data_IF_765666274092
#
_entry.id   IF_765666274092
#
_cell.length_a   1.000
_cell.length_b   1.000
_cell.length_c   1.000
_cell.angle_alpha   90.00
_cell.angle_beta   90.00
_cell.angle_gamma   90.00
#
_symmetry.space_group_name_H-M   'P 1'
#
loop_
_entity.id
_entity.type
_entity.pdbx_description
1 polymer ?
#
# COMPACT_ATOMS: atom_id res chain seq x y z
N UNK A 1 -26.68 -0.44 -0.67
CA UNK A 1 -25.34 -0.08 -1.29
C UNK A 1 -24.47 0.43 0.24
N UNK A 2 -23.73 -0.07 0.28
CA UNK A 2 -22.88 0.92 1.21
C UNK A 2 -21.94 2.09 0.76
N UNK A 3 -22.41 3.27 1.70
CA UNK A 3 -22.26 4.58 1.55
C UNK A 3 -20.78 4.81 0.60
N UNK A 4 -20.09 3.96 1.06
CA UNK A 4 -18.56 3.81 0.19
C UNK A 4 -18.48 3.65 -1.01
N UNK A 5 -19.53 2.35 -1.18
CA UNK A 5 -19.67 2.08 -2.49
C UNK A 5 -20.25 2.58 -3.65
N UNK A 6 -21.34 3.36 -3.35
CA UNK A 6 -22.20 4.57 -4.04
C UNK A 6 -20.97 5.68 -4.25
N UNK A 7 -20.00 5.99 -2.95
CA UNK A 7 -19.06 7.28 -3.61
C UNK A 7 -18.17 6.88 -4.34
N UNK A 8 -17.68 5.32 -4.33
CA UNK A 8 -17.05 4.68 -5.58
C UNK A 8 -17.51 4.52 -7.00
N UNK A 9 -18.98 4.68 -7.31
CA UNK A 9 -19.60 4.42 -8.47
C UNK A 9 -19.72 5.95 -8.79
N UNK A 10 -20.34 6.66 -8.03
CA UNK A 10 -20.38 8.53 -8.50
C UNK A 10 -18.79 8.62 -9.26
N UNK A 11 -18.12 8.09 -8.59
CA UNK A 11 -16.51 8.35 -9.39
C UNK A 11 -16.04 7.77 -10.31
N UNK A 12 -17.08 6.73 -11.36
CA UNK A 12 -16.87 5.74 -12.06
C UNK A 12 -15.80 4.76 -11.77
N UNK A 13 -15.50 4.52 -10.44
CA UNK A 13 -14.71 3.34 -9.87
C UNK A 13 -15.71 2.13 -10.02
N UNK A 14 -15.18 0.88 -9.39
CA UNK A 14 -15.67 -0.37 -9.39
C UNK A 14 -14.73 -0.72 -7.97
N UNK A 15 -15.34 -1.04 -6.92
CA UNK A 15 -14.71 -2.10 -6.01
C UNK A 15 -14.72 -3.48 -6.66
N UNK A 16 -13.59 -3.69 -6.27
CA UNK A 16 -13.29 -5.38 -6.32
C UNK A 16 -13.39 -6.11 -5.12
N UNK A 17 -13.92 -7.18 -4.88
CA UNK A 17 -14.56 -8.30 -4.01
C UNK A 17 -12.82 -8.92 -4.19
N UNK A 18 -12.96 -9.01 -2.40
CA UNK A 18 -11.47 -9.66 -1.98
C UNK A 18 -12.02 -10.61 -0.89
N UNK A 19 -11.73 -11.99 -0.97
CA UNK A 19 -12.67 -13.05 0.04
C UNK A 19 -11.96 -12.77 1.28
N UNK A 20 -12.70 -13.11 2.61
CA UNK A 20 -11.72 -12.74 3.84
C UNK A 20 -10.56 -13.85 3.95
N UNK A 21 -9.35 -13.06 4.58
CA UNK A 21 -7.88 -14.04 5.04
C UNK A 21 -7.46 -14.40 3.59
N UNK A 22 -7.64 -13.69 2.35
CA UNK A 22 -6.80 -13.77 1.36
C UNK A 22 -6.01 -12.86 0.99
N UNK A 23 -4.80 -12.60 1.55
CA UNK A 23 -3.69 -11.11 1.87
C UNK A 23 -3.04 -11.73 0.64
N UNK A 24 -3.27 -12.80 0.06
CA UNK A 24 -2.15 -13.35 -0.71
C UNK A 24 -3.07 -12.59 -2.37
N UNK A 25 -3.97 -12.69 -2.58
CA UNK A 25 -4.63 -12.11 -3.47
C UNK A 25 -4.60 -9.99 -3.44
N UNK A 26 -4.61 -9.70 -2.56
CA UNK A 26 -4.31 -8.49 -2.19
C UNK A 26 -3.03 -7.89 -2.58
N UNK A 27 -2.71 -7.03 -4.08
CA UNK A 27 -1.23 -6.66 -4.14
C UNK A 27 -0.53 -5.60 -3.02
N UNK A 28 -1.40 -4.88 -2.49
CA UNK A 28 -0.69 -4.25 -1.17
C UNK A 28 0.32 -4.83 -0.58
N UNK A 29 -0.10 -6.15 -0.05
CA UNK A 29 0.76 -6.92 0.60
C UNK A 29 2.07 -7.62 0.27
N UNK A 30 2.18 -7.40 -1.04
CA UNK A 30 3.11 -7.86 -1.75
C UNK A 30 4.41 -6.13 -1.90
N UNK A 31 3.60 -5.29 -2.07
CA UNK A 31 4.22 -3.62 -2.32
C UNK A 31 4.56 -3.15 -0.85
N UNK A 32 3.72 -3.69 0.26
CA UNK A 32 4.42 -3.65 1.52
C UNK A 32 5.45 -4.13 2.16
N UNK A 33 5.37 -5.93 1.47
CA UNK A 33 6.59 -6.60 1.95
C UNK A 33 7.59 -6.38 1.26
N UNK A 34 8.29 -5.26 -0.01
CA UNK A 34 9.14 -4.64 -0.74
C UNK A 34 9.28 -3.41 -0.13
N UNK A 35 8.57 -2.68 0.26
CA UNK A 35 8.76 -1.40 0.95
C UNK A 35 9.22 -1.78 2.46
N UNK A 36 8.77 -2.39 3.38
CA UNK A 36 9.26 -3.32 4.25
C UNK A 36 10.89 -3.89 4.36
N UNK A 37 11.20 -4.19 3.30
CA UNK A 37 12.44 -4.94 2.39
C UNK A 37 13.67 -3.79 2.70
N UNK A 38 13.33 -2.98 1.54
CA UNK A 38 14.13 -1.80 1.37
C UNK A 38 14.16 -0.96 2.53
N UNK A 39 13.33 -0.55 3.45
CA UNK A 39 13.25 0.25 4.70
C UNK A 39 14.52 -0.40 5.51
N UNK A 40 14.81 -1.35 5.92
CA UNK A 40 15.36 -2.58 7.00
C UNK A 40 16.64 -1.88 6.58
N UNK A 41 16.80 -2.03 5.31
CA UNK A 41 18.32 -1.86 4.71
C UNK A 41 18.99 -0.52 4.88
N UNK A 42 18.13 0.50 4.99
CA UNK A 42 18.26 1.96 5.13
C UNK A 42 17.74 3.01 6.06
N UNK A 43 17.12 2.38 7.39
CA UNK A 43 16.56 2.61 8.16
C UNK A 43 17.78 3.34 9.10
N UNK A 44 19.00 2.63 9.33
CA UNK A 44 20.01 3.38 10.21
C UNK A 44 20.69 4.44 9.62
N UNK A 45 20.58 4.83 8.56
CA UNK A 45 20.88 6.40 7.99
C UNK A 45 20.37 7.52 7.66
N UNK A 46 19.38 7.01 8.49
CA UNK A 46 17.97 8.20 8.58
C UNK A 46 17.65 8.39 9.82
N UNK A 47 16.75 9.73 10.29
CA UNK A 47 16.78 10.11 11.74
C UNK A 47 15.43 9.95 11.31
N UNK A 48 14.88 10.16 10.50
CA UNK A 48 13.41 10.24 9.90
C UNK A 48 12.42 8.50 9.32
N UNK A 49 12.09 8.32 10.13
CA UNK A 49 10.83 7.39 9.20
C UNK A 49 10.31 7.72 7.76
N UNK A 50 9.64 8.99 7.91
CA UNK A 50 9.42 9.36 6.58
C UNK A 50 10.06 9.94 5.40
N UNK A 51 10.83 10.44 5.80
CA UNK A 51 12.42 10.23 4.75
C UNK A 51 12.72 9.37 4.31
N UNK A 52 12.68 7.99 5.46
CA UNK A 52 13.44 6.44 4.82
C UNK A 52 11.62 5.91 3.56
N UNK A 53 10.48 5.95 4.31
CA UNK A 53 9.15 5.81 2.78
C UNK A 53 9.42 6.39 1.72
N UNK A 54 9.96 8.30 1.88
CA UNK A 54 9.57 8.59 0.42
C UNK A 54 11.13 8.27 -0.22
N UNK A 55 12.15 7.87 0.38
CA UNK A 55 12.97 7.39 -0.49
C UNK A 55 12.69 6.26 -1.26
N UNK A 56 12.34 5.51 -1.17
CA UNK A 56 11.23 4.32 -1.35
C UNK A 56 10.80 4.44 -3.20
N UNK A 57 10.48 5.60 -2.84
CA UNK A 57 9.42 6.11 -3.83
C UNK A 57 9.98 7.20 -5.12
N UNK A 58 11.24 7.16 -4.67
CA UNK A 58 12.42 8.36 -5.34
C UNK A 58 13.59 7.27 -6.53
N UNK A 59 13.63 6.31 -5.70
CA UNK A 59 14.31 5.29 -6.10
C UNK A 59 13.74 4.10 -7.02
N UNK A 60 12.43 3.92 -7.28
CA UNK A 60 11.52 3.00 -8.07
C UNK A 60 10.69 3.59 -8.59
#
# INVERSE_FOLDING_TARGET
>A
MSILQEMVHHLGHKVLPLAPYSPELNPIEKTWANIKKYMRSILPSYDNFTDVLLSYFYFN
#
